data_IF_243164183754
#
_entry.id   IF_243164183754
#
_cell.length_a   1.000
_cell.length_b   1.000
_cell.length_c   1.000
_cell.angle_alpha   90.00
_cell.angle_beta   90.00
_cell.angle_gamma   90.00
#
_symmetry.space_group_name_H-M   'P 1'
#
loop_
_entity.id
_entity.type
_entity.pdbx_description
1 polymer ?
#
# COMPACT_ATOMS: atom_id res chain seq x y z
N UNK A 1 40.37 24.67 -6.49
CA UNK A 1 39.47 25.02 -5.96
C UNK A 1 38.33 23.96 -6.93
N UNK A 2 37.35 23.36 -6.50
CA UNK A 2 36.66 22.67 -7.19
C UNK A 2 35.34 23.18 -6.35
N UNK A 3 34.37 23.85 -7.30
CA UNK A 3 32.91 24.31 -7.28
C UNK A 3 32.08 22.86 -7.16
N UNK A 4 31.88 22.41 -6.24
CA UNK A 4 30.34 21.44 -6.08
C UNK A 4 29.52 21.50 -4.93
N UNK A 5 28.41 22.77 -5.49
CA UNK A 5 27.17 22.51 -5.56
C UNK A 5 26.79 21.14 -5.43
N UNK A 6 26.60 20.56 -4.54
CA UNK A 6 25.99 19.42 -4.44
C UNK A 6 24.58 19.98 -3.17
N UNK A 7 23.31 19.77 -3.96
CA UNK A 7 22.28 20.31 -3.73
C UNK A 7 21.22 18.67 -3.76
N UNK A 8 21.06 18.14 -2.37
CA UNK A 8 19.62 18.57 -2.13
C UNK A 8 18.60 18.31 -2.43
N UNK A 9 18.03 16.62 -2.81
CA UNK A 9 17.47 15.50 -3.15
C UNK A 9 17.41 14.22 -2.10
N UNK A 10 16.59 14.17 -1.64
CA UNK A 10 15.41 13.67 -1.47
C UNK A 10 14.54 13.43 -0.11
N UNK A 11 13.11 14.23 -0.03
CA UNK A 11 12.36 14.10 1.26
C UNK A 11 11.24 13.96 0.47
N UNK A 12 10.49 13.63 0.03
CA UNK A 12 8.99 13.07 0.04
C UNK A 12 8.66 11.61 0.34
N UNK A 13 8.74 11.13 1.08
CA UNK A 13 7.92 9.79 1.73
C UNK A 13 6.32 10.84 2.60
N UNK A 14 5.49 10.32 1.41
CA UNK A 14 3.67 10.54 1.30
C UNK A 14 3.55 10.63 2.97
N UNK A 15 3.62 11.72 3.68
CA UNK A 15 3.10 11.58 5.07
C UNK A 15 1.66 11.60 4.49
N UNK A 16 0.44 10.78 5.21
CA UNK A 16 -0.74 10.78 4.67
C UNK A 16 -0.66 11.26 5.98
N UNK A 17 -0.79 12.46 6.47
CA UNK A 17 -1.52 13.22 7.58
C UNK A 17 -1.27 14.63 7.14
N UNK A 18 -2.61 14.02 6.35
CA UNK A 18 -2.93 15.97 5.86
C UNK A 18 -3.62 16.77 6.61
N UNK A 19 -3.28 17.47 6.98
CA UNK A 19 -4.01 18.97 7.44
C UNK A 19 -4.24 19.00 8.89
N UNK A 20 -3.71 18.98 9.94
CA UNK A 20 -3.70 19.75 11.05
C UNK A 20 -2.44 19.93 12.18
N UNK A 21 -1.27 20.59 11.74
CA UNK A 21 -0.56 21.19 12.41
C UNK A 21 0.86 21.00 11.98
N UNK A 22 0.98 22.75 11.34
CA UNK A 22 1.94 22.99 11.57
C UNK A 22 3.14 22.43 10.00
N UNK A 23 3.58 22.69 9.04
CA UNK A 23 4.85 23.42 8.71
C UNK A 23 4.37 23.66 7.16
N UNK A 24 5.03 25.33 7.46
CA UNK A 24 5.23 26.41 6.21
C UNK A 24 6.79 26.00 6.01
N UNK A 25 6.68 25.74 4.62
CA UNK A 25 8.16 26.20 3.40
C UNK A 25 8.05 25.16 2.54
N UNK A 26 8.42 25.83 1.36
CA UNK A 26 8.30 25.66 0.06
C UNK A 26 9.35 25.20 -0.44
N UNK A 27 9.28 24.82 -1.97
CA UNK A 27 10.01 24.82 -3.12
C UNK A 27 9.64 23.94 -4.07
N UNK A 28 9.48 24.78 -5.49
CA UNK A 28 9.21 24.16 -6.49
C UNK A 28 10.32 23.33 -7.22
N UNK A 29 10.20 21.91 -7.42
CA UNK A 29 11.04 21.08 -8.34
C UNK A 29 10.62 19.90 -8.94
N UNK A 30 10.50 19.68 -9.83
CA UNK A 30 9.38 18.52 -10.53
C UNK A 30 10.89 17.74 -11.29
N UNK A 31 10.34 16.46 -11.14
CA UNK A 31 11.04 14.93 -11.95
C UNK A 31 10.30 13.99 -11.83
N UNK A 32 9.77 13.35 -12.81
CA UNK A 32 10.29 13.02 -14.33
C UNK A 32 11.05 11.43 -13.55
N UNK A 33 10.70 10.41 -13.28
CA UNK A 33 10.97 9.24 -12.78
C UNK A 33 11.15 8.48 -14.32
N UNK A 34 12.18 7.93 -14.82
CA UNK A 34 12.61 6.90 -15.51
C UNK A 34 11.50 5.54 -15.73
N UNK A 35 11.01 5.09 -16.29
CA UNK A 35 10.54 3.96 -16.47
C UNK A 35 11.79 2.92 -16.72
N UNK A 36 11.87 1.71 -16.19
CA UNK A 36 12.83 0.72 -16.54
C UNK A 36 11.71 -0.55 -17.60
N UNK A 37 11.96 0.33 -18.79
CA UNK A 37 11.15 -0.87 -19.96
C UNK A 37 11.45 -2.52 -19.78
N UNK A 38 10.72 -3.53 -19.38
CA UNK A 38 11.32 -4.57 -20.18
C UNK A 38 10.05 -4.46 -21.25
N UNK A 39 10.95 -4.75 -22.30
CA UNK A 39 10.45 -5.03 -23.79
C UNK A 39 10.78 -6.58 -23.80
N UNK A 40 9.83 -7.41 -24.01
CA UNK A 40 10.04 -9.10 -23.83
C UNK A 40 8.72 -9.10 -25.06
N UNK A 41 9.03 -8.84 -25.73
CA UNK A 41 7.88 -9.34 -27.48
C UNK A 41 8.08 -11.22 -27.34
N UNK A 42 6.77 -11.39 -27.45
CA UNK A 42 6.17 -12.60 -27.73
C UNK A 42 5.00 -12.77 -28.86
N UNK A 43 5.65 -12.57 -30.08
CA UNK A 43 4.90 -12.64 -31.85
C UNK A 43 4.14 -13.90 -31.36
N UNK A 44 2.64 -14.36 -31.86
CA UNK A 44 2.36 -14.84 -33.39
C UNK A 44 1.30 -16.18 -32.88
N UNK A 45 0.23 -16.26 -33.45
CA UNK A 45 -0.44 -17.53 -33.88
C UNK A 45 -1.83 -17.82 -32.65
N UNK A 46 -2.77 -17.72 -32.87
CA UNK A 46 -3.43 -18.09 -34.22
C UNK A 46 -4.61 -19.37 -34.26
N UNK A 47 -5.77 -18.63 -34.36
CA UNK A 47 -6.72 -19.78 -34.74
C UNK A 47 -7.54 -20.46 -34.12
N UNK A 48 -9.58 -20.10 -34.22
CA UNK A 48 -9.77 -20.87 -34.29
C UNK A 48 -10.35 -21.78 -33.80
N UNK A 49 -11.89 -21.73 -33.10
CA UNK A 49 -13.12 -22.49 -33.36
C UNK A 49 -13.40 -23.76 -32.00
N UNK A 50 -14.54 -23.63 -31.55
CA UNK A 50 -14.89 -25.28 -31.04
C UNK A 50 -15.82 -24.70 -30.20
N UNK A 51 -16.77 -25.10 -29.72
CA UNK A 51 -18.50 -24.70 -28.34
C UNK A 51 -18.11 -26.18 -28.05
N UNK A 52 -17.96 -25.88 -26.61
CA UNK A 52 -18.08 -26.85 -25.42
C UNK A 52 -18.83 -26.29 -24.45
N UNK A 53 -20.02 -26.72 -24.00
CA UNK A 53 -20.40 -26.69 -22.99
C UNK A 53 -19.90 -27.46 -21.85
N UNK A 54 -18.98 -27.13 -20.71
CA UNK A 54 -18.03 -27.82 -20.45
C UNK A 54 -18.64 -27.19 -18.86
N UNK A 55 -19.38 -27.81 -17.77
CA UNK A 55 -19.35 -27.66 -16.78
C UNK A 55 -17.87 -28.02 -15.91
N UNK A 56 -17.15 -27.11 -15.95
CA UNK A 56 -15.81 -27.15 -14.66
C UNK A 56 -16.10 -26.65 -13.61
N UNK A 57 -16.70 -27.18 -12.41
CA UNK A 57 -16.21 -26.83 -11.24
C UNK A 57 -14.94 -26.91 -11.28
N UNK A 58 -14.25 -26.08 -11.08
CA UNK A 58 -12.43 -25.47 -10.98
C UNK A 58 -12.69 -24.96 -8.94
N UNK A 59 -13.22 -26.48 -8.53
CA UNK A 59 -12.94 -26.29 -6.98
C UNK A 59 -11.53 -26.53 -6.48
N UNK A 60 -10.44 -25.75 -6.04
CA UNK A 60 -9.24 -26.20 -5.84
C UNK A 60 -8.43 -25.53 -5.48
N UNK A 61 -8.99 -23.48 -6.07
CA UNK A 61 -7.78 -22.70 -5.88
C UNK A 61 -8.23 -22.08 -4.53
N UNK A 62 -7.77 -21.60 -3.33
CA UNK A 62 -8.08 -20.63 -2.21
C UNK A 62 -8.67 -19.40 -2.73
N UNK A 63 -9.90 -19.54 -2.83
CA UNK A 63 -10.83 -18.46 -3.18
C UNK A 63 -10.46 -17.16 -2.13
N UNK A 64 -10.32 -16.24 -2.50
CA UNK A 64 -10.23 -15.03 -1.82
C UNK A 64 -11.47 -14.19 -1.80
N UNK A 65 -11.78 -14.12 -0.62
CA UNK A 65 -12.88 -13.26 -0.82
C UNK A 65 -12.86 -11.93 0.26
N UNK A 66 -14.18 -11.12 -0.11
CA UNK A 66 -14.37 -10.24 1.16
C UNK A 66 -13.60 -10.58 2.74
N UNK A 67 -12.52 -9.85 3.20
CA UNK A 67 -11.72 -9.99 4.26
C UNK A 67 -12.20 -8.70 5.65
N UNK A 68 -11.72 -8.80 6.65
CA UNK A 68 -11.30 -7.75 7.38
C UNK A 68 -10.39 -7.58 8.74
N UNK A 69 -10.04 -6.94 9.27
CA UNK A 69 -8.62 -6.77 9.41
C UNK A 69 -8.21 -5.47 10.34
N UNK A 70 -6.91 -5.00 10.60
CA UNK A 70 -6.57 -3.81 10.93
C UNK A 70 -5.01 -3.16 10.00
N UNK A 71 -5.18 -2.14 10.56
CA UNK A 71 -4.36 -0.80 9.89
C UNK A 71 -3.58 0.18 10.72
N UNK A 72 -2.02 0.16 10.94
CA UNK A 72 -1.72 0.88 12.31
C UNK A 72 -0.50 1.45 11.52
N UNK A 73 -0.70 2.85 12.13
CA UNK A 73 0.33 3.74 12.00
C UNK A 73 1.19 4.11 12.79
N UNK A 74 2.45 3.90 13.67
CA UNK A 74 3.11 4.46 14.73
C UNK A 74 4.01 5.74 14.32
N UNK A 75 4.19 6.72 15.02
CA UNK A 75 5.25 7.52 14.61
C UNK A 75 5.93 8.07 16.21
N UNK A 76 7.52 7.16 16.51
CA UNK A 76 7.41 6.85 17.55
C UNK A 76 7.71 8.61 17.88
N UNK A 77 7.39 8.70 19.79
CA UNK A 77 7.48 10.35 20.69
C UNK A 77 5.94 10.66 19.78
N UNK A 78 5.58 10.65 18.99
CA UNK A 78 4.14 11.41 18.42
C UNK A 78 3.03 11.29 19.09
N UNK A 79 2.50 10.09 17.85
CA UNK A 79 1.11 9.11 18.25
C UNK A 79 0.83 7.77 17.46
N UNK A 80 0.22 7.14 17.77
CA UNK A 80 -0.34 6.28 16.77
C UNK A 80 -2.07 6.37 16.84
N UNK A 81 -1.92 5.54 15.29
CA UNK A 81 -3.00 5.82 14.35
C UNK A 81 -3.61 4.48 14.24
N UNK A 82 -4.29 3.86 14.54
CA UNK A 82 -5.40 2.48 14.42
C UNK A 82 -6.44 2.62 13.23
N UNK A 83 -6.59 1.75 12.42
CA UNK A 83 -8.38 1.49 11.72
C UNK A 83 -8.47 0.36 11.81
N UNK A 84 -9.51 -0.07 11.87
CA UNK A 84 -10.57 -1.63 11.15
C UNK A 84 -10.86 -1.17 9.66
N UNK A 85 -10.01 -2.54 9.16
CA UNK A 85 -10.48 -2.69 7.48
C UNK A 85 -11.60 -3.70 7.49
N UNK A 86 -12.54 -3.16 6.48
CA UNK A 86 -13.55 -3.82 5.67
C UNK A 86 -12.70 -3.74 4.25
N UNK A 87 -12.68 -4.74 3.69
CA UNK A 87 -12.15 -4.96 2.38
C UNK A 87 -13.45 -6.12 1.16
N UNK A 88 -13.54 -5.01 0.37
CA UNK A 88 -14.48 -6.01 -0.77
C UNK A 88 -13.66 -6.23 -1.47
N UNK A 89 -13.51 -7.88 -1.91
CA UNK A 89 -12.73 -8.51 -3.04
C UNK A 89 -12.85 -7.75 -4.31
N UNK A 90 -12.00 -7.61 -5.05
CA UNK A 90 -12.33 -7.13 -6.34
C UNK A 90 -10.94 -7.45 -7.40
N UNK A 91 -9.89 -8.28 -6.93
CA UNK A 91 -9.04 -9.13 -7.30
C UNK A 91 -9.24 -10.29 -8.53
N UNK A 92 -8.77 -10.48 -8.73
CA UNK A 92 -8.90 -11.87 -10.00
C UNK A 92 -7.71 -12.55 -9.95
N UNK A 93 -7.36 -13.82 -10.02
CA UNK A 93 -6.43 -14.67 -10.35
C UNK A 93 -5.36 -14.94 -8.91
N UNK A 94 -3.88 -14.26 -9.08
CA UNK A 94 -3.09 -14.39 -8.07
C UNK A 94 -2.76 -13.08 -7.15
N UNK A 95 -3.18 -12.12 -7.91
CA UNK A 95 -3.55 -11.01 -7.20
C UNK A 95 -4.07 -10.57 -6.08
N UNK A 96 -3.92 -10.15 -4.89
CA UNK A 96 -4.98 -10.05 -4.19
C UNK A 96 -5.23 -8.54 -3.90
N UNK A 97 -6.59 -7.87 -3.92
CA UNK A 97 -6.86 -6.44 -4.02
C UNK A 97 -8.17 -6.40 -3.41
N UNK A 98 -8.61 -5.45 -3.14
CA UNK A 98 -9.81 -5.30 -2.34
C UNK A 98 -10.16 -3.81 -2.27
N UNK A 99 -11.09 -3.47 -2.13
CA UNK A 99 -11.78 -2.21 -2.19
C UNK A 99 -12.35 -2.30 -0.46
N UNK A 100 -11.03 -0.99 0.28
CA UNK A 100 -11.09 -1.16 1.66
C UNK A 100 -11.39 -0.01 1.74
N UNK A 101 -12.26 -0.16 3.18
CA UNK A 101 -12.94 0.59 4.41
C UNK A 101 -12.25 0.46 5.67
N UNK A 102 -11.17 1.79 6.14
CA UNK A 102 -10.91 2.04 6.99
C UNK A 102 -11.64 2.69 8.30
N UNK A 103 -11.91 2.61 9.24
CA UNK A 103 -13.12 3.01 10.17
C UNK A 103 -11.83 3.31 11.61
N UNK A 104 -11.87 4.46 12.18
CA UNK A 104 -10.80 4.53 12.73
C UNK A 104 -10.78 3.70 14.20
N UNK A 105 -10.58 3.07 15.07
CA UNK A 105 -10.36 2.11 16.11
C UNK A 105 -9.67 3.41 16.85
N UNK A 106 -10.56 3.56 17.56
CA UNK A 106 -10.46 4.40 19.12
C UNK A 106 -9.27 3.51 19.84
N UNK A 107 -9.29 2.32 19.95
CA UNK A 107 -8.53 2.16 21.19
C UNK A 107 -7.61 1.74 20.45
N UNK A 108 -7.16 1.78 19.26
CA UNK A 108 -5.40 1.84 19.15
C UNK A 108 -5.06 3.08 19.12
N UNK A 109 -5.55 4.41 18.68
CA UNK A 109 -5.73 5.82 18.23
C UNK A 109 -5.50 6.35 19.48
N UNK A 110 -4.11 7.16 19.61
CA UNK A 110 -4.40 8.05 20.58
C UNK A 110 -4.10 9.71 20.00
N UNK A 111 -3.61 9.77 17.97
CA UNK A 111 -3.60 11.05 17.84
C UNK A 111 -5.01 11.30 17.48
N UNK A 112 -5.30 12.56 17.53
CA UNK A 112 -6.43 13.53 17.20
C UNK A 112 -6.74 14.01 15.60
N UNK A 113 -7.62 13.97 15.54
CA UNK A 113 -8.06 14.86 14.14
C UNK A 113 -7.95 13.86 13.03
N UNK A 114 -8.41 12.30 13.74
CA UNK A 114 -8.15 11.31 12.38
C UNK A 114 -9.59 11.19 11.75
N UNK A 115 -9.66 10.72 10.50
CA UNK A 115 -10.72 10.45 10.13
C UNK A 115 -10.91 8.92 9.38
N UNK A 116 -11.75 8.86 9.20
CA UNK A 116 -12.22 7.89 8.37
C UNK A 116 -11.76 7.88 6.86
N UNK A 117 -11.49 6.15 6.16
CA UNK A 117 -11.12 7.06 4.91
C UNK A 117 -11.55 5.48 3.82
N UNK A 118 -11.29 5.37 2.89
CA UNK A 118 -11.52 4.30 1.66
C UNK A 118 -10.48 4.68 0.52
N UNK A 119 -9.95 3.15 -0.06
CA UNK A 119 -9.23 3.57 -0.77
C UNK A 119 -9.09 2.12 -1.30
N UNK A 120 -7.90 1.77 -2.48
CA UNK A 120 -8.00 0.30 -2.98
C UNK A 120 -6.70 -0.32 -2.30
N UNK A 121 -6.78 -1.39 -1.45
CA UNK A 121 -5.77 -1.96 -0.83
C UNK A 121 -5.18 -3.19 -1.96
N UNK A 122 -4.09 -3.11 -2.61
CA UNK A 122 -3.25 -4.07 -3.33
C UNK A 122 -2.08 -4.71 -2.69
N UNK A 123 -2.30 -6.45 -2.98
CA UNK A 123 -0.96 -7.14 -2.48
C UNK A 123 -0.93 -7.77 -3.40
N UNK A 124 0.88 -7.17 -4.20
CA UNK A 124 1.04 -8.05 -5.43
C UNK A 124 2.69 -7.93 -5.59
N UNK A 125 3.26 -9.17 -5.52
CA UNK A 125 4.85 -9.30 -5.35
C UNK A 125 5.28 -8.97 -4.52
N UNK A 126 5.09 -9.33 -3.35
CA UNK A 126 5.62 -9.28 -2.04
C UNK A 126 5.49 -7.88 -1.03
N UNK A 127 4.73 -6.78 -1.99
CA UNK A 127 4.33 -5.74 -1.29
C UNK A 127 3.16 -5.25 -1.43
N UNK A 128 2.79 -4.73 -0.14
CA UNK A 128 1.16 -4.13 -0.02
C UNK A 128 1.08 -2.89 0.00
N UNK A 129 0.08 -2.11 -1.16
CA UNK A 129 -0.39 -0.02 -1.24
C UNK A 129 -1.51 -0.16 -0.72
N UNK A 130 -2.21 0.94 -0.56
CA UNK A 130 -3.07 1.82 -0.45
C UNK A 130 -3.59 2.70 -1.29
N UNK A 131 -3.89 2.75 -1.89
CA UNK A 131 -4.21 3.99 -2.90
C UNK A 131 -3.13 4.27 -3.28
N UNK A 132 -2.21 3.18 -4.02
CA UNK A 132 -0.82 3.20 -4.97
C UNK A 132 -0.13 3.58 -4.08
N UNK A 133 0.23 3.68 -2.44
CA UNK A 133 1.22 4.16 -1.80
C UNK A 133 1.84 2.94 -1.15
N UNK A 134 2.98 2.92 -1.29
CA UNK A 134 3.86 1.60 -0.25
C UNK A 134 3.23 1.87 0.88
N UNK A 135 2.96 0.48 1.72
CA UNK A 135 2.60 0.56 3.39
C UNK A 135 3.37 -0.76 3.59
N UNK A 136 3.59 -1.45 2.94
CA UNK A 136 4.75 -2.62 3.83
C UNK A 136 5.62 -3.55 2.58
N UNK A 137 6.09 -4.11 3.36
CA UNK A 137 6.41 -5.77 2.67
C UNK A 137 5.46 -6.75 3.33
N UNK A 138 4.80 -7.46 2.16
CA UNK A 138 3.67 -8.31 2.18
C UNK A 138 4.16 -9.73 3.13
N UNK A 139 3.55 -10.22 3.53
CA UNK A 139 3.10 -12.42 4.06
C UNK A 139 2.62 -12.41 3.89
N UNK A 140 2.18 -13.86 3.47
CA UNK A 140 1.37 -14.24 3.02
C UNK A 140 0.81 -15.37 3.75
N UNK A 141 -0.44 -16.48 4.30
CA UNK A 141 -0.77 -17.21 4.91
C UNK A 141 -2.22 -17.80 4.39
N UNK A 142 -2.58 -18.81 4.43
CA UNK A 142 -3.88 -19.83 3.69
C UNK A 142 -4.79 -18.31 3.62
N UNK A 143 -5.42 -17.60 4.20
CA UNK A 143 -6.42 -16.73 4.30
C UNK A 143 -6.00 -15.29 5.14
N UNK A 144 -4.99 -15.35 4.68
CA UNK A 144 -4.42 -13.72 6.02
C UNK A 144 -3.20 -13.18 4.88
N UNK A 145 -3.25 -12.05 4.73
CA UNK A 145 -1.67 -11.13 4.63
C UNK A 145 -1.89 -10.35 5.35
N UNK A 146 -0.84 -9.89 5.51
CA UNK A 146 0.11 -8.93 6.72
C UNK A 146 1.15 -8.47 5.95
N UNK A 147 1.26 -7.00 6.22
CA UNK A 147 2.06 -6.50 5.90
C UNK A 147 3.42 -5.41 6.69
N UNK A 148 4.09 -4.88 6.66
CA UNK A 148 4.93 -4.31 7.87
C UNK A 148 5.45 -3.58 7.46
N UNK A 149 6.34 -2.47 7.58
CA UNK A 149 7.47 -1.47 7.09
C UNK A 149 7.56 -0.44 8.78
N UNK A 150 9.05 -0.16 8.85
CA UNK A 150 9.67 0.85 9.45
C UNK A 150 10.79 1.23 9.21
N UNK A 151 10.99 2.92 8.82
CA UNK A 151 11.77 2.98 8.89
C UNK A 151 12.15 4.59 9.83
N UNK A 152 12.96 5.37 9.18
CA UNK A 152 13.51 6.39 10.25
C UNK A 152 13.64 8.01 8.65
N UNK A 153 12.98 8.85 9.48
CA UNK A 153 12.98 10.76 8.69
C UNK A 153 14.43 10.79 9.22
N UNK A 154 15.54 11.50 8.82
CA UNK A 154 16.62 12.08 9.19
C UNK A 154 16.44 13.81 9.11
N UNK A 155 16.85 14.55 10.07
CA UNK A 155 17.13 15.86 10.22
C UNK A 155 16.26 16.40 11.26
N UNK A 156 16.04 17.60 11.54
CA UNK A 156 15.19 18.89 12.74
C UNK A 156 14.16 18.28 12.72
N UNK A 157 13.71 17.79 13.63
CA UNK A 157 12.63 16.75 13.75
C UNK A 157 12.39 15.45 13.37
N UNK A 158 13.35 15.14 12.98
CA UNK A 158 13.35 13.42 12.03
C UNK A 158 12.67 12.44 13.35
N UNK A 159 12.10 11.39 13.02
CA UNK A 159 11.55 10.31 13.88
C UNK A 159 11.49 8.90 13.13
N UNK A 160 11.42 7.97 14.10
CA UNK A 160 10.91 6.79 13.66
C UNK A 160 9.30 6.13 13.01
N UNK A 161 9.39 5.70 12.36
CA UNK A 161 8.13 5.38 11.99
C UNK A 161 7.81 3.95 11.57
N UNK A 162 6.50 3.64 11.46
CA UNK A 162 6.38 2.10 11.48
C UNK A 162 4.64 1.91 10.92
N UNK A 163 4.31 1.26 9.73
CA UNK A 163 3.14 0.94 9.16
C UNK A 163 3.45 -0.45 9.27
N UNK A 164 1.94 -1.24 9.97
CA UNK A 164 1.47 -2.24 10.18
C UNK A 164 0.05 -2.99 10.02
N UNK A 165 -0.16 -4.16 8.78
CA UNK A 165 -1.59 -4.34 8.84
C UNK A 165 -1.31 -5.82 8.52
N UNK A 166 -3.17 -6.12 8.61
CA UNK A 166 -3.46 -7.41 8.14
C UNK A 166 -4.97 -7.37 7.58
N UNK A 167 -4.88 -8.42 6.74
CA UNK A 167 -7.21 -8.69 6.34
C UNK A 167 -6.60 -10.23 6.20
N UNK A 168 -7.49 -10.59 6.71
CA UNK A 168 -7.95 -11.93 6.62
C UNK A 168 -9.63 -12.43 6.06
N UNK A 169 -9.68 -13.51 5.20
CA UNK A 169 -10.48 -13.94 4.48
C UNK A 169 -11.21 -15.49 4.94
#
# INVERSE_FOLDING_TARGET
MFDRSVQNELAVVAVIVGAVGCLSGGGDGKDSGVVYGYDSGWSGSGGGGGGGDGDSDVDGGNTVDDGTGTYGLTIEGTCSIGWDIVGYYTGSGFDYRWDAILTVNSGLTDCAGIEDTSGRLVVSSGVATFDDNYIGVASYNTNRVSWFTAGYVAGGGGGSYAYDGNIEW
#
